data_IF_983775453178
#
_entry.id   IF_983775453178
#
_cell.length_a   1.000
_cell.length_b   1.000
_cell.length_c   1.000
_cell.angle_alpha   90.00
_cell.angle_beta   90.00
_cell.angle_gamma   90.00
#
_symmetry.space_group_name_H-M   'P 1'
#
loop_
_entity.id
_entity.type
_entity.pdbx_description
1 polymer ?
#
# COMPACT_ATOMS: atom_id res chain seq x y z
N UNK A 1 2.62 -25.27 -28.86
CA UNK A 1 3.78 -24.90 -28.23
C UNK A 1 3.78 -24.62 -27.02
N UNK A 2 4.57 -25.32 -26.25
CA UNK A 2 5.08 -25.51 -24.62
C UNK A 2 6.04 -24.28 -24.57
N UNK A 3 6.03 -23.36 -23.84
CA UNK A 3 7.58 -22.54 -23.33
C UNK A 3 7.70 -22.98 -22.17
N UNK A 4 8.73 -22.82 -21.86
CA UNK A 4 9.34 -23.19 -20.82
C UNK A 4 9.64 -22.00 -20.07
N UNK A 5 9.03 -22.24 -18.88
CA UNK A 5 9.27 -20.78 -18.16
C UNK A 5 10.09 -21.21 -17.01
N UNK A 6 10.25 -20.13 -16.25
CA UNK A 6 11.38 -20.21 -15.01
C UNK A 6 10.30 -20.62 -13.79
N UNK A 7 11.72 -21.19 -12.54
CA UNK A 7 10.44 -21.60 -11.46
C UNK A 7 9.83 -20.23 -10.88
N UNK A 8 10.61 -19.12 -10.63
CA UNK A 8 9.81 -17.95 -10.54
C UNK A 8 8.67 -17.42 -11.50
N UNK A 9 8.36 -17.49 -12.61
CA UNK A 9 7.57 -17.30 -13.66
C UNK A 9 6.34 -18.37 -13.27
N UNK A 10 6.67 -19.40 -12.81
CA UNK A 10 5.62 -20.24 -12.40
C UNK A 10 4.76 -20.07 -11.18
N UNK A 11 5.40 -19.56 -10.35
CA UNK A 11 5.16 -18.78 -8.65
C UNK A 11 4.47 -17.79 -8.91
N UNK A 12 4.54 -17.20 -10.21
CA UNK A 12 3.33 -15.71 -10.58
C UNK A 12 1.60 -16.28 -10.33
N UNK A 13 1.22 -15.91 -9.22
CA UNK A 13 -0.65 -16.27 -9.68
C UNK A 13 -1.09 -14.91 -10.73
N UNK A 14 -2.47 -15.30 -10.92
CA UNK A 14 -3.30 -14.10 -11.29
C UNK A 14 -3.96 -13.58 -10.27
N UNK A 15 -3.67 -12.03 -10.51
CA UNK A 15 -3.94 -10.87 -9.80
C UNK A 15 -5.76 -11.16 -9.65
N UNK A 16 -6.28 -11.00 -8.51
CA UNK A 16 -7.91 -11.16 -8.41
C UNK A 16 -8.07 -9.81 -8.47
N UNK A 17 -7.22 -8.83 -7.82
CA UNK A 17 -7.49 -7.17 -8.40
C UNK A 17 -7.30 -7.01 -9.18
N UNK A 18 -6.61 -7.12 -10.49
CA UNK A 18 -6.33 -6.75 -11.80
C UNK A 18 -8.25 -7.62 -12.43
N UNK A 19 -7.90 -8.60 -12.19
CA UNK A 19 -9.42 -9.53 -12.94
C UNK A 19 -11.05 -8.66 -12.47
N UNK A 20 -11.16 -7.94 -11.10
CA UNK A 20 -11.69 -7.54 -10.98
C UNK A 20 -11.95 -6.19 -11.48
N UNK A 21 -10.48 -5.64 -11.34
CA UNK A 21 -10.59 -4.31 -12.26
C UNK A 21 -11.05 -4.22 -13.25
N UNK A 22 -10.61 -5.36 -14.55
CA UNK A 22 -10.81 -5.25 -16.31
C UNK A 22 -12.08 -5.56 -16.18
N UNK A 23 -13.07 -6.34 -14.91
CA UNK A 23 -14.35 -6.63 -15.22
C UNK A 23 -14.97 -5.41 -14.78
N UNK A 24 -14.97 -4.20 -14.20
CA UNK A 24 -15.25 -3.03 -13.18
C UNK A 24 -14.66 -1.93 -14.87
N UNK A 25 -13.85 -2.02 -15.29
CA UNK A 25 -13.93 -1.14 -16.66
C UNK A 25 -14.57 -1.31 -17.42
N UNK A 26 -15.32 -0.22 -18.22
CA UNK A 26 -16.29 0.11 -19.25
C UNK A 26 -17.78 -0.54 -18.82
N UNK A 27 -18.05 -1.26 -17.53
CA UNK A 27 -19.12 -1.57 -17.29
C UNK A 27 -19.83 -0.92 -16.25
N UNK A 28 -21.19 -1.36 -15.91
CA UNK A 28 -22.18 -0.62 -15.24
C UNK A 28 -21.68 -1.01 -13.73
N UNK A 29 -20.94 -1.31 -13.22
CA UNK A 29 -20.25 -2.04 -12.20
C UNK A 29 -19.71 -0.81 -11.75
N UNK A 30 -19.94 -0.63 -9.98
CA UNK A 30 -20.18 0.42 -9.33
C UNK A 30 -18.37 -0.23 -8.37
N UNK A 31 -17.38 0.11 -8.55
CA UNK A 31 -16.27 -0.60 -7.90
C UNK A 31 -16.07 0.10 -7.18
N UNK A 32 -15.74 -0.66 -5.56
CA UNK A 32 -15.44 -0.22 -4.32
C UNK A 32 -14.25 -1.10 -3.94
N UNK A 33 -13.82 -1.65 -4.92
CA UNK A 33 -12.54 -2.65 -5.16
C UNK A 33 -11.04 -2.19 -5.37
N UNK A 34 -10.72 -1.06 -6.28
CA UNK A 34 -9.68 -0.74 -6.81
C UNK A 34 -8.61 0.38 -5.63
N UNK A 35 -7.26 -0.07 -5.58
CA UNK A 35 -6.48 1.03 -4.93
C UNK A 35 -6.20 2.31 -5.15
N UNK A 36 -7.12 2.76 -5.80
CA UNK A 36 -7.08 3.94 -7.03
C UNK A 36 -7.62 5.29 -5.87
N UNK A 37 -6.93 6.34 -5.91
CA UNK A 37 -6.86 7.61 -5.84
C UNK A 37 -8.04 8.13 -6.52
N UNK A 38 -9.01 8.94 -6.15
CA UNK A 38 -10.58 9.55 -6.84
C UNK A 38 -9.49 10.54 -8.40
N UNK A 39 -9.41 10.37 -8.82
CA UNK A 39 -9.06 10.90 -10.21
C UNK A 39 -9.28 12.46 -11.06
N UNK A 40 -10.08 12.86 -10.30
CA UNK A 40 -11.05 14.58 -9.99
C UNK A 40 -10.15 15.05 -9.66
N UNK A 41 -9.05 14.83 -8.48
CA UNK A 41 -8.58 15.70 -7.81
C UNK A 41 -7.15 15.44 -8.22
N UNK A 42 -6.70 14.70 -9.29
CA UNK A 42 -5.16 14.85 -9.99
C UNK A 42 -5.08 16.41 -10.34
N UNK A 43 -4.19 16.92 -10.11
CA UNK A 43 -3.61 17.94 -10.49
C UNK A 43 -3.25 18.51 -11.79
N UNK A 44 -3.74 18.13 -12.50
CA UNK A 44 -3.46 18.02 -14.12
C UNK A 44 -2.60 19.28 -14.76
N UNK A 45 -3.58 20.41 -14.67
CA UNK A 45 -2.83 21.42 -14.80
C UNK A 45 -1.41 21.84 -14.07
N UNK A 46 -1.28 21.64 -13.19
CA UNK A 46 -0.47 21.62 -12.40
C UNK A 46 1.08 20.70 -13.01
N UNK A 47 0.71 20.08 -13.32
CA UNK A 47 1.71 18.55 -13.17
C UNK A 47 1.82 18.50 -14.98
N UNK A 48 0.96 19.13 -16.06
CA UNK A 48 1.31 19.61 -17.13
C UNK A 48 2.26 20.94 -17.49
N UNK A 49 1.95 22.11 -16.55
CA UNK A 49 2.43 23.13 -16.38
C UNK A 49 4.55 22.42 -16.01
N UNK A 50 4.63 21.99 -14.68
CA UNK A 50 5.69 21.28 -14.91
C UNK A 50 6.56 20.13 -15.92
N UNK A 51 5.64 19.63 -16.31
CA UNK A 51 6.03 18.70 -17.95
C UNK A 51 7.00 20.00 -18.82
N UNK A 52 5.86 20.91 -19.22
CA UNK A 52 6.73 21.99 -19.61
C UNK A 52 6.91 22.74 -19.54
N UNK A 53 7.65 23.40 -17.94
CA UNK A 53 9.39 23.95 -17.89
C UNK A 53 10.26 22.90 -18.09
N UNK A 54 9.96 21.74 -17.57
CA UNK A 54 11.11 21.04 -17.89
C UNK A 54 11.95 20.48 -19.24
N UNK A 55 10.41 20.53 -20.26
CA UNK A 55 10.78 21.22 -21.89
C UNK A 55 11.66 22.00 -22.16
N UNK A 56 11.01 23.49 -21.57
CA UNK A 56 11.55 24.29 -21.84
C UNK A 56 13.21 24.83 -21.15
N UNK A 57 13.32 24.61 -19.87
CA UNK A 57 14.82 24.70 -19.11
C UNK A 57 15.79 23.77 -19.47
N UNK A 58 15.40 22.19 -19.34
CA UNK A 58 16.45 21.03 -19.98
C UNK A 58 16.04 20.69 -21.14
N UNK A 59 15.22 21.10 -21.90
CA UNK A 59 15.52 20.51 -23.34
C UNK A 59 15.84 19.66 -23.38
N UNK A 60 16.91 19.10 -24.37
CA UNK A 60 17.17 17.76 -24.83
C UNK A 60 18.32 16.88 -23.80
N UNK A 61 18.18 17.40 -22.20
CA UNK A 61 18.87 16.85 -21.15
C UNK A 61 18.15 16.32 -20.73
N UNK A 62 15.98 16.63 -20.31
CA UNK A 62 15.40 15.91 -20.12
C UNK A 62 15.02 14.54 -20.73
N UNK A 63 15.12 14.20 -22.02
CA UNK A 63 14.98 13.50 -22.54
C UNK A 63 16.37 12.35 -22.86
N UNK A 64 17.48 12.57 -21.95
CA UNK A 64 18.81 11.62 -22.09
C UNK A 64 18.41 10.52 -20.53
N UNK A 65 19.51 9.62 -20.92
CA UNK A 65 19.23 8.87 -19.29
C UNK A 65 19.82 9.96 -18.52
N UNK A 66 19.67 9.38 -17.39
CA UNK A 66 19.84 9.64 -16.20
C UNK A 66 20.64 9.11 -15.21
N UNK A 67 20.76 9.21 -14.01
CA UNK A 67 21.57 8.30 -12.82
C UNK A 67 20.60 7.18 -12.37
N UNK A 68 21.03 6.51 -12.02
CA UNK A 68 20.23 4.95 -11.50
C UNK A 68 19.31 5.20 -10.18
N UNK A 69 20.73 6.14 -9.57
CA UNK A 69 20.05 6.06 -8.26
C UNK A 69 18.81 7.27 -7.98
N UNK A 70 18.50 7.99 -9.29
CA UNK A 70 17.70 9.07 -9.33
C UNK A 70 18.12 10.42 -9.55
N UNK A 71 17.36 11.71 -10.02
CA UNK A 71 17.60 12.84 -10.37
C UNK A 71 17.96 13.59 -9.26
N UNK A 72 19.52 14.00 -8.98
CA UNK A 72 20.06 14.63 -7.92
C UNK A 72 18.67 15.64 -7.19
N UNK A 73 18.22 16.57 -7.31
CA UNK A 73 17.38 17.71 -7.01
C UNK A 73 16.06 17.05 -6.46
N UNK A 74 15.76 15.86 -6.67
CA UNK A 74 14.40 15.31 -6.47
C UNK A 74 14.90 14.68 -5.01
N UNK A 75 16.17 14.17 -5.58
CA UNK A 75 16.30 13.34 -4.00
C UNK A 75 16.71 14.36 -2.98
N UNK A 76 17.24 15.78 -3.39
CA UNK A 76 17.79 16.54 -2.06
C UNK A 76 16.37 17.05 -1.14
N UNK A 77 15.26 17.25 -2.44
CA UNK A 77 14.20 17.68 -1.82
C UNK A 77 13.56 16.71 -1.20
N UNK A 78 13.74 15.15 -1.42
CA UNK A 78 13.15 14.46 -0.40
C UNK A 78 14.34 14.39 0.72
N UNK A 79 15.42 14.31 0.93
CA UNK A 79 16.21 14.84 2.33
C UNK A 79 15.25 15.74 3.09
N UNK A 80 14.58 17.02 2.50
CA UNK A 80 14.03 17.92 3.20
C UNK A 80 13.39 17.31 3.88
N UNK A 81 12.40 16.63 3.20
CA UNK A 81 10.62 16.02 2.99
C UNK A 81 10.59 15.32 4.23
N UNK A 82 12.06 14.08 4.71
CA UNK A 82 12.18 13.77 5.52
C UNK A 82 12.16 14.11 6.28
N UNK A 83 12.99 14.73 6.57
CA UNK A 83 13.55 15.54 7.97
C UNK A 83 12.15 16.20 8.65
N UNK A 84 11.46 16.71 8.09
CA UNK A 84 10.15 17.00 8.31
C UNK A 84 9.43 16.32 8.91
N UNK A 85 9.45 14.76 8.84
CA UNK A 85 8.98 13.50 9.34
C UNK A 85 9.64 13.29 10.54
N UNK A 86 11.03 13.90 11.24
CA UNK A 86 11.75 13.39 11.96
C UNK A 86 12.67 12.50 11.30
N UNK A 87 12.78 12.10 10.06
CA UNK A 87 13.97 11.19 9.87
C UNK A 87 15.09 12.30 8.98
N UNK A 88 16.41 11.77 9.32
CA UNK A 88 17.68 12.41 9.29
C UNK A 88 18.09 11.77 8.47
N UNK A 89 18.34 11.92 7.16
CA UNK A 89 19.04 11.16 5.81
C UNK A 89 20.08 11.97 5.29
N UNK A 90 20.83 11.42 4.59
CA UNK A 90 21.30 12.20 3.02
C UNK A 90 20.79 11.85 2.23
N UNK A 91 21.13 12.22 1.28
CA UNK A 91 20.86 12.10 -0.25
C UNK A 91 21.05 10.40 -0.85
N UNK A 92 22.44 10.05 -0.14
CA UNK A 92 22.97 8.68 -0.42
C UNK A 92 22.27 7.88 0.16
N UNK A 93 21.17 8.25 1.00
CA UNK A 93 20.58 7.25 1.55
C UNK A 93 19.18 6.82 0.92
N UNK A 94 18.96 7.87 -0.28
CA UNK A 94 17.54 8.01 -0.47
C UNK A 94 17.81 7.27 -2.05
N UNK A 95 17.03 6.39 -2.40
CA UNK A 95 17.27 5.58 -4.15
C UNK A 95 15.77 6.02 -4.97
N UNK A 96 15.65 6.55 -6.14
CA UNK A 96 14.20 7.17 -6.94
C UNK A 96 14.16 5.21 -7.83
N UNK A 97 12.71 4.89 -7.23
CA UNK A 97 11.97 4.24 -8.07
C UNK A 97 10.88 4.64 -8.75
N UNK A 98 10.38 2.88 -9.81
CA UNK A 98 9.49 3.33 -10.26
C UNK A 98 8.04 3.06 -9.50
N UNK A 99 7.59 3.66 -8.65
CA UNK A 99 7.00 3.04 -7.35
C UNK A 99 7.58 2.48 -6.80
N UNK A 100 6.74 2.58 -5.26
CA UNK A 100 7.45 1.85 -4.24
C UNK A 100 7.20 -0.09 -4.64
N UNK A 101 6.23 -0.20 -5.46
CA UNK A 101 5.78 -1.59 -6.28
C UNK A 101 7.61 -1.73 -6.68
N UNK A 102 7.99 -1.39 -7.06
CA UNK A 102 9.55 -1.53 -7.63
C UNK A 102 10.68 -1.83 -6.38
N UNK A 103 10.29 -1.00 -5.14
CA UNK A 103 11.53 -0.70 -3.93
C UNK A 103 11.04 -2.58 -4.27
N UNK A 104 10.01 -2.63 -3.57
CA UNK A 104 9.60 -3.90 -2.97
C UNK A 104 10.16 -5.38 -3.70
N UNK A 105 10.59 -5.12 -5.16
CA UNK A 105 10.94 -6.62 -5.89
C UNK A 105 12.73 -6.22 -5.75
N UNK A 106 12.83 -4.68 -5.86
CA UNK A 106 14.64 -4.44 -5.71
C UNK A 106 15.15 -4.73 -4.38
N UNK A 107 13.93 -4.60 -2.84
CA UNK A 107 14.48 -5.25 -1.73
C UNK A 107 14.56 -6.76 -2.07
N UNK A 108 13.43 -7.40 -2.18
CA UNK A 108 13.50 -8.90 -2.40
C UNK A 108 14.42 -9.41 -3.17
N UNK A 109 14.78 -9.14 -4.23
CA UNK A 109 15.49 -9.17 -4.94
C UNK A 109 17.07 -9.34 -4.57
N UNK A 110 17.47 -8.18 -3.64
CA UNK A 110 18.94 -7.76 -3.05
C UNK A 110 18.90 -8.95 -1.61
N UNK A 111 17.92 -8.88 -1.23
CA UNK A 111 17.97 -9.42 0.49
C UNK A 111 17.10 -10.99 0.78
N UNK A 112 16.48 -11.38 -0.26
CA UNK A 112 15.81 -12.93 0.08
C UNK A 112 16.60 -13.88 -1.08
N UNK A 113 17.23 -15.43 -0.30
CA UNK A 113 17.49 -15.99 -1.29
C UNK A 113 15.93 -16.78 -0.82
N UNK A 114 15.46 -17.96 -2.04
CA UNK A 114 14.58 -18.82 -1.58
C UNK A 114 14.60 -19.64 -0.16
N UNK A 115 13.57 -19.84 -0.03
CA UNK A 115 13.05 -20.63 1.32
C UNK A 115 13.72 -19.71 2.64
N UNK A 116 14.08 -18.68 2.61
CA UNK A 116 14.18 -17.00 3.69
C UNK A 116 13.20 -16.71 4.11
N UNK A 117 12.91 -16.45 5.54
CA UNK A 117 11.73 -16.33 5.95
C UNK A 117 11.37 -14.66 5.91
N UNK A 118 10.52 -14.62 5.51
CA UNK A 118 9.80 -12.86 5.76
C UNK A 118 8.06 -13.13 6.81
N UNK A 119 8.68 -11.82 7.75
CA UNK A 119 7.08 -11.82 8.66
C UNK A 119 6.55 -10.54 7.96
N UNK A 120 5.22 -10.71 7.69
CA UNK A 120 4.36 -9.64 7.56
C UNK A 120 2.98 -10.01 8.41
N UNK A 121 2.39 -8.94 8.52
CA UNK A 121 1.13 -8.26 9.24
C UNK A 121 -0.01 -9.31 8.94
N UNK A 122 -0.98 -9.28 9.69
CA UNK A 122 -1.77 -10.26 9.62
C UNK A 122 -3.66 -9.13 9.61
N UNK A 123 -4.33 -8.82 8.51
CA UNK A 123 -3.49 -9.03 7.01
C UNK A 123 -2.41 -8.03 6.62
N UNK A 124 -1.96 -8.15 5.44
CA UNK A 124 -1.11 -7.25 5.10
C UNK A 124 -1.17 -6.99 3.23
N UNK A 125 -0.43 -6.73 2.36
CA UNK A 125 -0.88 -6.11 1.15
C UNK A 125 -0.54 -6.92 0.17
N UNK A 126 -1.04 -7.57 -0.64
CA UNK A 126 -1.03 -8.40 -1.72
C UNK A 126 -0.07 -8.58 -2.65
N UNK A 127 0.31 -7.12 -3.26
CA UNK A 127 0.86 -7.81 -3.87
C UNK A 127 2.74 -7.56 -3.51
N UNK A 128 2.80 -7.39 -2.17
CA UNK A 128 3.92 -7.25 -1.59
C UNK A 128 4.63 -9.23 -0.99
N UNK A 129 3.02 -9.80 -0.82
CA UNK A 129 2.92 -11.00 -0.88
C UNK A 129 3.47 -11.86 -2.25
N UNK A 130 3.17 -11.32 -3.08
CA UNK A 130 3.39 -12.16 -4.33
C UNK A 130 4.75 -11.60 -4.93
N UNK A 131 5.22 -10.76 -4.61
CA UNK A 131 6.90 -10.54 -4.76
C UNK A 131 7.57 -11.65 -4.06
N UNK A 132 7.28 -11.80 -2.67
CA UNK A 132 8.05 -12.10 -1.91
C UNK A 132 8.08 -14.33 -2.31
N UNK A 133 6.83 -14.55 -2.64
CA UNK A 133 6.26 -15.47 -2.85
C UNK A 133 7.58 -15.80 -4.13
N UNK A 134 7.06 -15.31 -4.88
CA UNK A 134 7.81 -15.01 -6.59
C UNK A 134 9.33 -15.13 -6.09
N UNK A 135 10.25 -14.80 -5.29
CA UNK A 135 11.89 -14.57 -5.29
C UNK A 135 11.58 -16.42 -3.89
N UNK A 136 10.27 -17.25 -3.62
CA UNK A 136 10.51 -17.99 -3.09
C UNK A 136 10.63 -18.25 -1.72
N UNK A 137 10.41 -17.10 -1.05
CA UNK A 137 10.30 -16.89 0.59
C UNK A 137 9.22 -17.27 1.46
N UNK A 138 9.55 -18.07 2.47
CA UNK A 138 8.43 -18.27 3.34
C UNK A 138 7.90 -17.45 3.92
N UNK A 139 6.31 -17.29 3.63
CA UNK A 139 5.83 -15.90 4.51
C UNK A 139 4.78 -16.45 5.59
N UNK A 140 5.52 -16.07 6.68
CA UNK A 140 4.86 -16.30 7.91
C UNK A 140 3.99 -15.21 8.43
N UNK A 141 3.11 -14.73 8.98
CA UNK A 141 2.18 -14.00 9.16
C UNK A 141 2.55 -13.67 10.85
N UNK A 142 2.65 -12.31 11.14
CA UNK A 142 2.15 -12.13 12.83
C UNK A 142 0.99 -11.65 13.19
N UNK A 143 0.47 -12.32 14.07
CA UNK A 143 -0.64 -11.92 15.27
C UNK A 143 -1.02 -10.12 15.12
N UNK A 144 -2.01 -9.63 14.55
CA UNK A 144 -2.01 -7.93 14.18
C UNK A 144 -3.59 -8.15 14.73
N UNK A 145 -3.68 -6.95 15.71
CA UNK A 145 -5.14 -6.25 16.41
C UNK A 145 -5.06 -4.72 15.98
N UNK A 146 -6.00 -3.94 16.36
CA UNK A 146 -6.25 -3.00 15.98
C UNK A 146 -5.14 -1.75 16.47
N UNK A 147 -4.34 -2.21 16.91
CA UNK A 147 -3.72 -1.48 17.75
C UNK A 147 -1.88 -1.80 16.68
N UNK A 148 -1.69 -2.43 15.68
CA UNK A 148 -0.81 -3.31 15.36
C UNK A 148 -0.17 -4.63 15.58
N UNK A 149 1.12 -4.95 15.09
CA UNK A 149 1.58 -6.30 15.67
C UNK A 149 1.38 -6.79 17.01
N UNK A 150 1.15 -7.96 17.05
CA UNK A 150 0.90 -8.50 18.79
C UNK A 150 2.79 -8.59 19.21
N UNK A 151 3.68 -8.19 20.07
CA UNK A 151 4.92 -8.19 20.45
C UNK A 151 5.05 -9.27 20.92
N UNK A 152 4.60 -10.15 21.62
CA UNK A 152 4.74 -11.25 22.11
C UNK A 152 4.86 -12.72 20.91
N UNK A 153 4.03 -12.07 20.03
CA UNK A 153 3.84 -13.27 18.67
C UNK A 153 4.91 -12.82 17.91
N UNK A 154 5.39 -11.49 17.73
CA UNK A 154 6.55 -11.01 16.98
C UNK A 154 7.93 -11.74 17.34
N UNK A 155 7.96 -11.55 18.69
CA UNK A 155 9.08 -12.13 19.51
C UNK A 155 9.38 -12.99 19.97
N UNK A 156 8.47 -14.15 19.95
CA UNK A 156 8.47 -15.32 19.73
C UNK A 156 8.95 -16.08 17.98
N UNK A 157 8.17 -15.19 17.01
CA UNK A 157 8.19 -15.62 15.46
C UNK A 157 10.27 -15.26 14.93
N UNK A 158 10.19 -13.58 15.68
CA UNK A 158 11.75 -13.64 15.89
C UNK A 158 13.32 -14.43 15.89
N UNK A 159 12.79 -14.95 17.62
CA UNK A 159 13.28 -16.09 17.71
C UNK A 159 13.41 -17.98 17.13
N UNK A 160 12.48 -18.03 16.35
CA UNK A 160 12.13 -19.39 15.84
C UNK A 160 12.52 -19.00 14.52
N UNK A 161 11.93 -17.98 13.28
CA UNK A 161 12.37 -18.61 12.46
C UNK A 161 13.73 -17.38 11.78
N UNK A 162 14.13 -16.16 12.51
CA UNK A 162 15.45 -15.45 11.90
C UNK A 162 15.24 -14.71 10.75
N UNK A 163 14.39 -14.35 10.67
CA UNK A 163 13.63 -13.85 9.20
C UNK A 163 14.61 -12.86 8.68
N UNK A 164 14.51 -12.44 7.94
CA UNK A 164 14.96 -11.59 6.21
C UNK A 164 15.04 -10.27 7.10
N UNK A 165 13.35 -10.17 7.02
CA UNK A 165 13.29 -8.56 7.47
C UNK A 165 11.54 -9.01 8.14
N UNK A 166 11.02 -8.13 8.91
CA UNK A 166 9.51 -7.95 9.28
C UNK A 166 9.17 -6.70 7.95
N UNK A 167 8.00 -7.20 7.17
CA UNK A 167 7.29 -6.02 6.34
C UNK A 167 5.96 -5.43 7.13
N UNK A 168 6.14 -4.65 7.14
CA UNK A 168 4.88 -3.65 7.35
C UNK A 168 4.34 -2.48 6.72
N UNK A 169 3.20 -1.99 7.34
CA UNK A 169 2.34 -0.63 6.41
C UNK A 169 1.62 -0.13 7.89
N UNK A 170 3.19 0.28 8.67
CA UNK A 170 1.84 1.09 10.38
C UNK A 170 0.76 1.95 10.33
N UNK A 171 0.65 2.63 9.03
CA UNK A 171 -0.37 4.04 9.01
C UNK A 171 -1.06 3.80 7.80
N UNK A 172 -2.74 3.53 8.23
CA UNK A 172 -3.67 3.32 7.34
C UNK A 172 -3.19 2.22 6.68
N UNK A 173 -3.05 0.63 7.33
CA UNK A 173 -2.56 -0.41 6.35
C UNK A 173 -3.54 -0.71 5.10
N UNK A 174 -2.57 -1.32 3.77
CA UNK A 174 -3.59 -2.32 2.91
C UNK A 174 -3.44 -3.51 3.59
N UNK A 175 -4.72 -4.32 3.55
CA UNK A 175 -6.01 -3.52 3.58
C UNK A 175 -6.66 -2.91 4.62
N UNK A 176 -5.90 -3.25 5.83
CA UNK A 176 -7.39 -2.79 7.10
C UNK A 176 -7.28 -1.70 7.68
N UNK A 177 -6.73 -0.37 6.85
CA UNK A 177 -6.91 1.08 7.33
C UNK A 177 -6.72 1.00 8.73
N UNK A 178 -6.04 0.19 9.30
CA UNK A 178 -5.32 0.48 10.91
C UNK A 178 -4.19 1.51 10.87
N UNK A 179 -4.05 1.91 11.97
CA UNK A 179 -2.83 3.14 12.40
C UNK A 179 -2.34 1.92 14.01
N UNK A 180 -1.16 1.93 13.55
CA UNK A 180 -0.51 0.84 15.08
C UNK A 180 -0.37 2.13 16.62
N UNK A 181 -0.59 1.47 17.21
CA UNK A 181 -0.35 2.28 18.84
C UNK A 181 1.35 2.70 18.54
N UNK A 182 1.68 4.29 19.50
CA UNK A 182 2.93 4.11 19.71
C UNK A 182 3.86 3.11 20.63
N UNK A 183 3.19 2.52 21.47
CA UNK A 183 3.48 1.31 21.68
C UNK A 183 4.08 -0.13 21.30
N UNK A 184 2.73 -0.70 19.90
CA UNK A 184 3.59 -1.00 19.26
C UNK A 184 4.83 -0.72 18.54
N UNK A 185 4.77 0.26 17.93
CA UNK A 185 5.56 1.35 16.91
C UNK A 185 7.36 1.14 17.56
N UNK A 186 6.95 1.35 18.90
CA UNK A 186 8.29 1.17 19.91
C UNK A 186 8.80 0.01 20.17
N UNK A 187 7.51 -1.18 20.26
CA UNK A 187 8.34 -2.36 21.24
C UNK A 187 8.77 -3.04 19.50
N UNK A 188 8.30 -2.90 17.95
CA UNK A 188 8.52 -3.62 16.88
C UNK A 188 9.91 -3.47 17.15
N UNK A 189 10.42 -2.09 16.71
CA UNK A 189 11.44 -1.35 16.60
C UNK A 189 12.95 -1.71 17.52
N UNK A 190 12.38 -1.71 18.75
CA UNK A 190 13.04 -2.70 19.82
C UNK A 190 13.76 -4.04 19.36
N UNK A 191 12.16 -4.47 19.62
CA UNK A 191 12.58 -5.76 19.35
C UNK A 191 12.83 -6.43 17.92
N UNK A 192 13.01 -5.76 17.24
CA UNK A 192 14.09 -6.24 15.74
C UNK A 192 15.36 -5.86 15.52
N UNK A 193 15.81 -4.77 16.39
CA UNK A 193 17.01 -4.40 17.09
C UNK A 193 17.74 -5.52 17.48
N UNK A 194 17.01 -5.55 18.83
CA UNK A 194 17.64 -6.90 19.69
C UNK A 194 17.97 -7.92 18.86
N UNK A 195 17.28 -8.53 18.09
CA UNK A 195 17.16 -9.93 17.14
C UNK A 195 17.99 -9.78 15.98
N UNK A 196 18.29 -8.49 15.55
CA UNK A 196 19.24 -7.59 14.29
C UNK A 196 18.55 -7.80 13.03
N UNK A 197 17.29 -7.81 13.50
CA UNK A 197 16.31 -8.36 11.99
C UNK A 197 15.64 -6.75 11.61
N UNK A 198 15.85 -6.84 10.54
CA UNK A 198 15.18 -5.80 9.39
C UNK A 198 13.41 -5.07 9.68
N UNK A 199 13.30 -4.47 9.36
CA UNK A 199 12.58 -4.07 9.14
C UNK A 199 11.85 -3.16 7.90
N UNK A 200 10.90 -3.54 7.09
CA UNK A 200 10.84 -3.21 5.59
C UNK A 200 9.50 -2.04 5.99
N UNK A 201 9.43 -0.49 6.18
CA UNK A 201 8.27 -0.26 6.40
C UNK A 201 7.71 0.63 5.22
N UNK A 202 6.75 -0.06 4.42
CA UNK A 202 6.53 0.44 3.25
C UNK A 202 4.81 1.40 3.74
N UNK A 203 4.85 3.22 3.72
CA UNK A 203 4.45 4.25 3.84
C UNK A 203 3.60 5.06 2.83
N UNK A 204 2.61 4.22 1.69
CA UNK A 204 2.21 4.98 0.68
C UNK A 204 0.88 6.13 0.98
N UNK A 205 0.63 6.12 2.57
CA UNK A 205 -0.71 6.16 2.81
C UNK A 205 -0.52 7.60 4.25
N UNK A 206 0.67 7.56 4.47
CA UNK A 206 1.37 8.11 5.99
C UNK A 206 0.84 10.10 5.86
N UNK A 207 0.55 10.52 4.40
CA UNK A 207 0.15 11.73 4.83
C UNK A 207 -1.57 12.05 4.29
N UNK A 208 -2.24 10.51 4.34
CA UNK A 208 -3.83 11.01 3.69
C UNK A 208 -4.32 10.78 5.23
N UNK A 209 -3.96 11.93 6.04
CA UNK A 209 -4.65 11.70 7.70
C UNK A 209 -6.10 12.72 7.70
N UNK A 210 -6.93 12.23 7.86
CA UNK A 210 -8.13 12.89 8.06
C UNK A 210 -8.19 14.14 9.53
N UNK A 211 -7.50 13.93 10.26
CA UNK A 211 -7.35 14.81 11.25
C UNK A 211 -5.74 15.30 11.13
N UNK A 212 -5.35 16.67 10.53
CA UNK A 212 -4.31 16.57 10.95
C UNK A 212 -3.26 16.89 12.03
N UNK A 213 -3.49 17.07 13.18
CA UNK A 213 -3.58 17.23 14.52
C UNK A 213 -2.73 15.67 14.99
N UNK A 214 -3.64 14.62 13.72
CA UNK A 214 -2.87 13.09 14.32
C UNK A 214 -1.47 13.28 13.91
N UNK A 215 -0.23 12.20 14.72
CA UNK A 215 0.91 12.08 13.88
C UNK A 215 1.10 10.67 14.23
N UNK A 216 1.49 10.12 13.57
CA UNK A 216 2.10 8.90 13.31
C UNK A 216 3.10 8.93 12.41
N UNK A 217 4.31 9.09 14.02
CA UNK A 217 5.91 8.79 13.25
C UNK A 217 6.25 7.66 12.96
N UNK A 218 7.01 7.81 12.04
CA UNK A 218 7.31 6.39 11.08
C UNK A 218 8.21 5.45 12.02
N UNK A 219 8.33 4.23 11.61
CA UNK A 219 9.17 3.51 12.59
C UNK A 219 10.69 3.97 12.45
N UNK A 220 11.05 4.33 11.00
CA UNK A 220 12.21 4.67 10.84
C UNK A 220 12.97 6.29 11.66
N UNK A 221 11.92 7.07 11.66
CA UNK A 221 11.90 8.13 12.80
C UNK A 221 12.15 7.83 14.05
N UNK A 222 11.56 6.82 14.78
CA UNK A 222 11.59 6.03 15.74
C UNK A 222 12.97 5.35 15.86
N UNK A 223 13.11 4.50 15.23
CA UNK A 223 14.86 3.29 15.02
C UNK A 223 15.59 4.67 15.21
N UNK A 224 15.63 5.74 14.43
CA UNK A 224 17.25 6.71 14.50
C UNK A 224 17.39 7.32 16.08
N UNK A 225 16.27 7.33 17.11
CA UNK A 225 16.09 8.26 18.23
C UNK A 225 17.36 7.01 18.92
N UNK A 226 16.99 5.82 18.93
CA UNK A 226 17.49 4.45 19.75
C UNK A 226 19.14 3.72 19.63
N UNK A 227 19.54 4.41 18.10
CA UNK A 227 21.37 4.45 17.47
C UNK A 227 21.90 5.01 16.62
N UNK A 228 22.90 4.65 16.46
CA UNK A 228 23.42 5.42 14.88
C UNK A 228 23.51 4.61 14.07
N UNK A 229 23.42 3.06 14.18
CA UNK A 229 23.00 2.23 13.04
C UNK A 229 21.14 1.91 12.42
N UNK A 230 20.88 1.69 11.71
CA UNK A 230 19.28 1.94 11.51
C UNK A 230 19.23 0.65 11.36
N UNK A 231 18.07 0.05 11.57
CA UNK A 231 17.30 -1.66 11.35
C UNK A 231 16.26 -0.98 10.28
N UNK A 232 15.76 -0.11 10.14
CA UNK A 232 14.57 0.53 9.45
C UNK A 232 15.10 0.42 8.03
N UNK A 233 14.65 0.09 7.02
CA UNK A 233 14.63 0.47 5.67
C UNK A 233 12.65 0.84 5.42
N UNK A 234 12.54 2.24 4.82
CA UNK A 234 11.76 2.72 4.60
C UNK A 234 11.07 3.55 2.99
N UNK A 235 9.84 2.77 2.68
CA UNK A 235 9.87 3.10 1.16
C UNK A 235 8.44 4.08 1.45
N UNK A 236 8.28 5.41 0.51
CA UNK A 236 7.42 5.50 -0.24
C UNK A 236 6.84 5.64 -1.07
N UNK A 237 5.87 6.94 -1.65
CA UNK A 237 5.50 6.72 -3.42
C UNK A 237 4.63 8.07 -3.18
N UNK A 238 4.55 9.13 -4.68
CA UNK A 238 3.88 9.84 -5.03
C UNK A 238 2.79 9.54 -5.44
N UNK A 239 2.59 8.12 -5.48
CA UNK A 239 0.99 7.53 -6.38
C UNK A 239 0.06 8.06 -5.67
N UNK A 240 -0.22 8.58 -4.31
CA UNK A 240 -1.35 8.65 -3.77
C UNK A 240 -1.83 10.33 -3.34
N UNK A 241 -0.56 10.68 -3.55
CA UNK A 241 -0.19 12.33 -3.10
C UNK A 241 -0.21 13.17 -4.56
N UNK A 242 0.42 12.82 -5.27
CA UNK A 242 0.18 13.61 -6.71
C UNK A 242 -0.40 12.58 -7.96
N UNK A 243 -0.13 11.24 -8.39
CA UNK A 243 -0.97 10.75 -9.30
C UNK A 243 -0.38 9.64 -9.62
N UNK A 244 -0.83 8.30 -9.49
CA UNK A 244 0.09 6.69 -10.09
C UNK A 244 0.49 6.69 -11.10
N UNK A 245 0.22 7.80 -12.14
CA UNK A 245 0.73 7.65 -13.48
C UNK A 245 1.93 7.81 -13.83
N UNK A 246 2.33 8.91 -12.83
CA UNK A 246 4.06 9.36 -12.40
C UNK A 246 4.64 8.05 -12.31
N UNK A 247 4.76 7.14 -11.84
CA UNK A 247 5.34 6.16 -11.32
C UNK A 247 6.39 6.40 -10.42
N UNK A 248 6.44 7.06 -9.75
CA UNK A 248 7.77 7.50 -8.78
C UNK A 248 7.78 7.01 -7.43
N UNK A 249 8.28 6.63 -6.92
CA UNK A 249 8.38 6.37 -5.64
C UNK A 249 10.11 6.45 -4.89
N UNK A 250 10.38 6.37 -3.38
CA UNK A 250 11.65 5.81 -3.15
C UNK A 250 11.64 5.14 -1.77
N UNK A 251 13.29 4.79 -2.00
CA UNK A 251 13.60 3.66 -0.57
C UNK A 251 14.35 4.99 0.37
N UNK A 252 14.34 4.96 1.62
CA UNK A 252 15.41 5.28 2.23
C UNK A 252 15.88 4.10 3.15
N UNK A 253 17.35 3.87 2.92
CA UNK A 253 17.59 2.78 4.21
C UNK A 253 19.31 2.97 4.10
N UNK A 254 19.93 2.38 5.08
CA UNK A 254 21.40 2.18 5.05
C UNK A 254 22.08 2.21 3.63
N UNK A 255 23.35 3.06 3.50
CA UNK A 255 24.09 3.12 2.23
C UNK A 255 24.68 2.50 1.72
N UNK A 256 24.89 1.15 2.41
CA UNK A 256 24.89 -0.45 1.84
C UNK A 256 23.88 -0.73 1.20
N UNK A 257 22.89 -1.05 1.84
CA UNK A 257 21.36 -1.35 0.94
C UNK A 257 21.23 -0.83 -0.44
N UNK A 258 21.75 0.87 -0.28
CA UNK A 258 21.11 1.82 -1.18
C UNK A 258 22.18 0.97 -1.98
N UNK A 259 22.83 1.03 -2.23
CA UNK A 259 24.84 0.84 -3.45
C UNK A 259 24.35 -0.94 -3.72
N UNK A 260 23.17 -1.75 -3.26
CA UNK A 260 23.23 -3.13 -4.07
C UNK A 260 21.36 -2.85 -4.40
N UNK A 261 20.75 -1.86 -3.83
CA UNK A 261 19.63 -1.77 -4.94
C UNK A 261 19.74 -1.08 -5.47
N UNK A 262 21.31 -0.06 -5.79
CA UNK A 262 20.87 0.77 -7.35
C UNK A 262 21.63 -0.18 -8.31
N UNK A 263 22.36 -1.21 -7.86
CA UNK A 263 23.10 -2.19 -9.30
C UNK A 263 21.80 -3.27 -9.21
N UNK A 264 21.28 -3.56 -8.72
CA UNK A 264 20.25 -4.19 -9.06
C UNK A 264 19.03 -3.34 -9.99
N UNK A 265 18.74 -2.50 -9.57
CA UNK A 265 17.89 -1.46 -10.37
C UNK A 265 18.75 -0.90 -11.88
N UNK A 266 20.07 -1.25 -11.77
CA UNK A 266 20.33 -0.68 -13.26
C UNK A 266 20.34 -1.46 -13.69
N UNK A 267 20.60 -2.96 -13.18
CA UNK A 267 20.28 -4.35 -14.13
C UNK A 267 19.03 -4.31 -14.25
N UNK A 268 17.83 -4.22 -13.95
CA UNK A 268 16.20 -3.94 -14.29
C UNK A 268 15.64 -3.19 -15.05
N UNK A 269 15.79 -1.74 -14.86
CA UNK A 269 15.58 -0.73 -15.94
C UNK A 269 16.64 0.63 -16.01
N UNK A 270 18.00 -0.03 -15.67
CA UNK A 270 19.19 1.32 -15.91
C UNK A 270 18.49 2.75 -14.80
N UNK A 271 17.27 3.14 -14.90
CA UNK A 271 17.27 4.34 -14.24
C UNK A 271 15.82 4.63 -14.63
N UNK A 272 14.78 5.27 -13.32
CA UNK A 272 13.47 5.51 -13.90
C UNK A 272 13.29 6.53 -14.73
N UNK A 273 12.24 7.31 -14.74
CA UNK A 273 11.80 8.32 -16.11
C UNK A 273 12.34 9.42 -15.67
N UNK A 274 13.40 9.84 -16.24
CA UNK A 274 14.10 11.06 -16.05
C UNK A 274 12.94 12.50 -16.07
N UNK A 275 12.17 12.32 -17.61
CA UNK A 275 11.41 13.58 -17.21
C UNK A 275 10.47 13.68 -16.25
N UNK A 276 9.88 12.52 -15.69
CA UNK A 276 9.09 12.22 -14.71
C UNK A 276 9.22 12.80 -13.07
N UNK A 277 10.62 12.76 -13.03
CA UNK A 277 11.31 13.20 -12.09
C UNK A 277 11.89 14.42 -12.00
N UNK A 278 12.28 14.79 -12.80
CA UNK A 278 12.30 16.52 -13.33
C UNK A 278 11.18 16.78 -13.40
N UNK A 279 9.98 16.85 -13.56
CA UNK A 279 8.66 17.15 -13.67
C UNK A 279 8.13 17.28 -12.01
N UNK A 280 8.00 15.91 -11.60
CA UNK A 280 8.01 16.06 -9.75
C UNK A 280 8.67 17.23 -9.38
N UNK A 281 10.65 17.08 -9.25
CA UNK A 281 10.80 18.27 -8.99
C UNK A 281 10.38 19.92 -8.88
N UNK A 282 9.90 19.76 -10.19
CA UNK A 282 9.47 21.39 -10.75
C UNK A 282 8.13 21.21 -10.31
N UNK A 283 7.34 19.96 -9.96
CA UNK A 283 6.24 20.12 -9.59
C UNK A 283 6.11 20.80 -8.09
N UNK A 284 7.04 20.43 -7.36
CA UNK A 284 7.30 20.28 -6.30
C UNK A 284 7.55 21.84 -5.64
N UNK A 285 8.03 22.63 -6.49
CA UNK A 285 8.33 24.18 -6.15
C UNK A 285 7.28 25.19 -6.66
N UNK A 286 6.39 24.88 -7.25
CA UNK A 286 4.81 25.64 -7.72
C UNK A 286 3.43 25.06 -7.74
N UNK A 287 3.76 24.28 -6.93
CA UNK A 287 2.31 23.73 -6.11
C UNK A 287 2.34 23.19 -5.11
N UNK A 288 1.41 23.66 -4.38
CA UNK A 288 1.13 23.72 -2.86
C UNK A 288 0.83 22.32 -2.87
N UNK A 289 1.44 20.87 -2.45
CA UNK A 289 1.32 19.93 -2.49
C UNK A 289 0.63 19.53 -1.49
N UNK A 290 0.99 20.29 0.35
CA UNK A 290 0.81 19.98 1.09
C UNK A 290 -0.92 20.30 1.26
N UNK A 291 -1.36 21.26 0.60
CA UNK A 291 -2.90 22.00 0.70
C UNK A 291 -3.68 20.96 -0.36
N UNK A 292 -2.74 20.90 -1.15
CA UNK A 292 -3.26 19.93 -2.29
C UNK A 292 -3.91 17.90 -1.74
N UNK A 293 -2.92 17.52 -0.64
CA UNK A 293 -2.94 16.40 0.31
C UNK A 293 -4.43 16.86 1.03
N UNK A 294 -4.10 17.81 2.06
CA UNK A 294 -5.33 18.63 2.98
C UNK A 294 -6.49 18.35 2.08
N UNK A 295 -7.19 18.69 1.15
CA UNK A 295 -8.30 18.58 0.29
C UNK A 295 -8.56 17.30 -0.06
N UNK A 296 -7.37 16.78 -0.54
CA UNK A 296 -7.90 15.51 -0.60
C UNK A 296 -7.93 14.34 0.42
N UNK A 297 -7.64 14.97 1.33
CA UNK A 297 -7.57 13.89 3.04
C UNK A 297 -9.34 14.39 3.34
N UNK A 298 -9.60 15.24 3.09
CA UNK A 298 -11.03 15.98 3.55
C UNK A 298 -12.36 15.69 2.99
N UNK A 299 -11.81 15.52 1.35
CA UNK A 299 -12.53 14.82 0.82
C UNK A 299 -13.00 13.22 1.20
N UNK A 300 -11.78 12.30 1.06
CA UNK A 300 -11.76 11.00 1.75
C UNK A 300 -12.73 11.12 2.54
N UNK A 301 -12.30 11.70 4.06
CA UNK A 301 -12.92 11.58 4.93
C UNK A 301 -14.90 11.66 4.57
N UNK A 302 -15.04 12.74 4.40
CA UNK A 302 -16.31 12.96 3.64
C UNK A 302 -16.80 11.79 3.07
N UNK A 303 -15.93 11.22 1.76
CA UNK A 303 -16.80 9.64 1.45
C UNK A 303 -16.95 8.99 2.43
N UNK A 304 -15.85 8.57 3.19
CA UNK A 304 -15.99 7.08 3.94
C UNK A 304 -17.23 8.20 5.40
N UNK A 305 -17.41 9.05 5.67
CA UNK A 305 -18.38 9.00 6.40
C UNK A 305 -19.43 8.79 6.01
N UNK A 306 -20.13 9.13 4.80
CA UNK A 306 -21.56 8.67 3.84
C UNK A 306 -21.57 7.35 3.64
N UNK A 307 -20.28 6.81 3.69
CA UNK A 307 -20.43 5.40 2.81
C UNK A 307 -20.99 4.42 4.44
N UNK A 308 -19.89 4.63 5.47
CA UNK A 308 -20.41 3.90 7.01
C UNK A 308 -21.88 4.84 7.35
N UNK A 309 -22.04 5.78 7.22
CA UNK A 309 -23.61 5.98 7.60
C UNK A 309 -24.50 5.43 6.59
N UNK A 310 -24.22 5.43 5.29
CA UNK A 310 -25.33 4.45 4.28
C UNK A 310 -25.10 3.14 4.92
N UNK A 311 -23.73 2.62 5.27
CA UNK A 311 -24.31 0.77 5.83
C UNK A 311 -24.98 1.13 7.16
N UNK A 312 -24.67 2.04 7.87
CA UNK A 312 -25.45 1.42 9.21
C UNK A 312 -27.10 1.59 9.12
N UNK A 313 -27.55 2.09 8.34
CA UNK A 313 -28.68 2.58 8.36
C UNK A 313 -29.39 1.36 7.39
N UNK A 314 -28.47 0.04 7.32
CA UNK A 314 -29.02 -1.03 6.68
C UNK A 314 -29.07 -2.15 7.99
N UNK A 315 -28.68 -1.45 9.06
CA UNK A 315 -28.55 -2.52 10.16
C UNK A 315 -28.03 -4.06 10.05
N UNK A 316 -27.11 -4.23 9.00
CA UNK A 316 -26.36 -5.46 8.56
C UNK A 316 -26.32 -6.46 10.10
N UNK A 317 -26.95 -7.54 10.55
CA UNK A 317 -26.35 -8.24 11.78
C UNK A 317 -24.74 -8.91 11.41
N UNK A 318 -24.54 -8.74 12.48
CA UNK A 318 -23.08 -9.36 12.91
C UNK A 318 -21.97 -8.69 11.68
N UNK A 319 -22.03 -7.58 10.69
CA UNK A 319 -21.21 -7.34 9.90
C UNK A 319 -20.77 -5.70 10.94
N UNK A 320 -19.27 -5.79 10.70
CA UNK A 320 -18.29 -4.49 11.60
C UNK A 320 -17.28 -4.29 10.81
N UNK A 321 -16.98 -2.76 10.74
CA UNK A 321 -15.61 -2.38 10.39
C UNK A 321 -15.00 -1.57 11.00
N UNK A 322 -14.02 -0.84 10.84
CA UNK A 322 -13.01 -0.61 11.54
C UNK A 322 -12.95 0.94 10.80
N UNK A 323 -13.69 1.91 11.78
CA UNK A 323 -13.27 3.76 11.57
C UNK A 323 -11.99 4.59 11.04
N UNK A 324 -11.66 4.31 9.88
CA UNK A 324 -10.71 4.76 9.34
C UNK A 324 -10.30 6.23 9.77
N UNK A 325 -9.16 6.32 10.12
CA UNK A 325 -8.31 8.17 10.65
C UNK A 325 -7.57 8.40 9.36
N UNK A 326 -7.59 8.15 8.31
CA UNK A 326 -7.00 8.02 7.16
C UNK A 326 -6.73 6.75 5.80
N UNK A 327 -6.05 7.24 4.97
CA UNK A 327 -5.97 6.62 4.02
C UNK A 327 -7.10 6.00 2.86
N UNK A 328 -7.54 5.13 2.48
CA UNK A 328 -8.23 4.88 1.52
C UNK A 328 -9.21 3.96 1.33
N UNK A 329 -8.98 2.48 2.45
CA UNK A 329 -9.53 1.56 2.77
C UNK A 329 -9.97 1.69 3.94
N UNK A 330 -11.23 0.85 3.98
CA UNK A 330 -12.45 0.06 5.09
C UNK A 330 -12.11 -1.08 5.40
N UNK A 331 -11.95 -1.86 6.37
CA UNK A 331 -12.21 -3.37 6.54
C UNK A 331 -13.10 -4.01 7.16
N UNK A 332 -13.93 -4.97 6.66
CA UNK A 332 -15.40 -5.06 6.38
C UNK A 332 -15.31 -6.57 6.96
N UNK A 333 -15.65 -7.16 8.60
CA UNK A 333 -15.65 -8.02 8.87
C UNK A 333 -17.16 -8.84 8.85
N UNK A 334 -17.60 -9.49 8.35
CA UNK A 334 -18.72 -10.27 8.37
C UNK A 334 -18.78 -11.44 9.02
N UNK A 335 -20.00 -11.96 9.28
CA UNK A 335 -20.43 -12.71 10.46
C UNK A 335 -19.57 -14.64 9.54
N UNK A 336 -18.90 -15.11 10.95
CA UNK A 336 -18.61 -16.21 10.98
C UNK A 336 -18.91 -17.39 9.98
N UNK A 337 -18.06 -17.94 9.19
CA UNK A 337 -18.25 -18.86 8.19
C UNK A 337 -18.75 -18.31 6.59
N UNK A 338 -18.92 -16.80 6.49
CA UNK A 338 -18.84 -15.98 5.76
C UNK A 338 -17.77 -16.68 4.58
N UNK A 339 -18.39 -16.17 3.14
CA UNK A 339 -17.15 -16.51 2.19
C UNK A 339 -17.22 -15.26 1.36
N UNK A 340 -16.29 -14.50 1.74
CA UNK A 340 -16.46 -13.30 0.53
C UNK A 340 -16.65 -13.55 -0.82
N UNK A 341 -15.63 -14.46 -1.21
CA UNK A 341 -15.59 -15.03 -2.89
C UNK A 341 -16.33 -15.23 -3.16
N UNK A 342 -17.31 -16.03 -2.11
CA UNK A 342 -18.86 -16.28 -3.11
C UNK A 342 -19.86 -15.03 -3.02
N UNK A 343 -19.74 -14.60 -2.05
CA UNK A 343 -20.31 -13.39 -1.90
C UNK A 343 -19.95 -11.85 -3.20
N UNK A 344 -18.86 -12.32 -3.33
CA UNK A 344 -18.22 -11.14 -4.33
C UNK A 344 -18.66 -11.44 -5.74
N UNK A 345 -19.06 -13.17 -5.96
CA UNK A 345 -19.81 -13.44 -7.45
C UNK A 345 -21.12 -12.52 -7.16
N UNK A 346 -21.99 -12.99 -6.32
CA UNK A 346 -23.34 -12.30 -5.81
C UNK A 346 -22.83 -10.37 -6.52
N UNK A 347 -22.40 -10.04 -5.69
CA UNK A 347 -22.30 -8.89 -5.23
C UNK A 347 -21.83 -8.22 -7.29
N UNK A 348 -21.13 -8.66 -8.15
CA UNK A 348 -20.83 -8.64 -9.69
C UNK A 348 -22.28 -8.85 -10.38
N UNK A 349 -23.06 -9.35 -9.60
CA UNK A 349 -24.26 -9.70 -10.01
C UNK A 349 -25.41 -8.72 -10.39
N UNK A 350 -25.56 -7.72 -8.91
CA UNK A 350 -25.92 -6.81 -8.46
C UNK A 350 -25.46 -5.85 -9.16
N UNK A 351 -24.31 -5.76 -9.74
CA UNK A 351 -23.63 -4.67 -10.47
C UNK A 351 -22.65 -3.86 -9.27
N UNK A 352 -21.80 -4.34 -8.40
CA UNK A 352 -20.67 -4.12 -7.32
C UNK A 352 -19.97 -4.89 -7.38
N UNK A 353 -18.54 -4.42 -7.17
CA UNK A 353 -17.38 -5.13 -6.71
C UNK A 353 -16.47 -4.44 -5.52
N UNK A 354 -16.12 -5.39 -4.85
CA UNK A 354 -15.20 -5.85 -3.37
C UNK A 354 -13.63 -6.25 -3.96
N UNK A 355 -13.39 -6.63 -3.14
CA UNK A 355 -11.58 -7.26 -2.99
C UNK A 355 -12.24 -8.52 -1.95
N UNK A 356 -12.38 -9.40 -2.04
CA UNK A 356 -12.23 -10.41 -0.71
C UNK A 356 -11.20 -10.74 0.05
N UNK A 357 -11.20 -10.76 1.70
CA UNK A 357 -10.48 -10.78 2.14
C UNK A 357 -9.23 -11.56 2.26
N UNK A 358 -9.53 -12.91 1.74
CA UNK A 358 -8.45 -14.02 1.27
C UNK A 358 -7.24 -13.63 1.14
N UNK A 359 -7.60 -12.61 -0.31
CA UNK A 359 -6.31 -12.70 -0.65
C UNK A 359 -5.00 -11.34 -0.10
N UNK A 360 -5.31 -11.38 0.94
CA UNK A 360 -4.35 -10.05 1.92
C UNK A 360 -3.79 -11.03 3.26
N UNK A 361 -4.08 -12.46 3.27
CA UNK A 361 -3.54 -13.44 4.09
C UNK A 361 -2.44 -14.21 3.69
N UNK A 362 -1.02 -14.81 4.23
CA UNK A 362 -0.30 -15.51 4.15
C UNK A 362 -1.10 -17.01 3.77
N UNK A 363 -1.52 -17.03 5.05
CA UNK A 363 -2.00 -18.60 4.83
C UNK A 363 -3.20 -18.87 4.27
N UNK A 364 -3.90 -17.40 3.26
CA UNK A 364 -5.83 -17.68 2.78
C UNK A 364 -6.31 -17.69 3.76
N UNK A 365 -6.37 -17.58 5.00
CA UNK A 365 -7.26 -17.11 6.12
C UNK A 365 -8.31 -15.87 5.60
N UNK A 366 -9.01 -15.08 6.69
CA UNK A 366 -10.20 -14.07 6.04
C UNK A 366 -10.83 -14.34 4.87
N UNK A 367 -11.83 -15.54 4.76
CA UNK A 367 -12.62 -15.71 4.05
C UNK A 367 -14.20 -14.97 4.91
N UNK A 368 -14.16 -14.37 5.62
CA UNK A 368 -15.27 -13.64 5.91
C UNK A 368 -14.73 -12.07 6.03
N UNK A 369 -13.86 -11.70 5.41
CA UNK A 369 -13.23 -10.21 5.41
C UNK A 369 -13.37 -9.59 4.06
N UNK A 370 -13.86 -8.05 3.80
CA UNK A 370 -13.99 -7.88 2.66
C UNK A 370 -13.00 -6.21 2.19
N UNK A 371 -12.11 -5.92 1.66
CA UNK A 371 -11.63 -4.85 1.51
C UNK A 371 -12.52 -3.60 0.76
N UNK A 372 -12.83 -2.67 1.16
CA UNK A 372 -13.57 -1.96 0.83
C UNK A 372 -12.79 -0.53 0.28
N UNK A 373 -12.58 0.48 -0.79
CA UNK A 373 -12.22 1.26 -1.34
C UNK A 373 -13.33 2.31 -1.22
N UNK A 374 -12.76 3.99 -0.35
CA UNK A 374 -14.15 5.10 -0.48
C UNK A 374 -13.44 5.80 -1.65
N UNK A 375 -12.14 5.69 -1.84
CA UNK A 375 -12.08 7.07 -2.57
C UNK A 375 -12.43 7.03 -3.99
N UNK A 376 -12.53 6.28 -5.02
CA UNK A 376 -12.99 6.32 -6.24
C UNK A 376 -14.03 6.55 -6.61
N UNK A 377 -14.93 5.64 -6.54
CA UNK A 377 -16.66 6.11 -6.75
C UNK A 377 -16.79 7.63 -6.00
N UNK A 378 -17.98 8.16 -7.56
CA UNK A 378 -18.54 8.97 -7.42
C UNK A 378 -19.40 8.79 -5.84
N UNK A 379 -19.41 10.22 -5.24
CA UNK A 379 -20.18 10.12 -4.40
C UNK A 379 -21.56 9.58 -3.86
N UNK A 380 -22.27 10.63 -5.18
CA UNK A 380 -23.64 10.63 -5.53
C UNK A 380 -23.63 8.78 -5.91
N UNK A 381 -23.08 7.63 -6.20
CA UNK A 381 -23.00 6.71 -6.46
C UNK A 381 -23.19 5.68 -5.53
N UNK A 382 -22.65 6.31 -3.78
CA UNK A 382 -22.60 5.41 -2.63
C UNK A 382 -24.02 5.13 -2.64
N UNK A 383 -24.76 5.56 -2.59
CA UNK A 383 -26.30 4.89 -2.15
C UNK A 383 -26.48 3.59 -2.62
N UNK A 384 -26.17 4.27 -3.77
CA UNK A 384 -26.71 2.61 -5.18
C UNK A 384 -25.67 1.64 -4.69
N UNK A 385 -24.32 2.03 -4.78
CA UNK A 385 -23.45 0.70 -3.96
C UNK A 385 -24.07 0.14 -2.72
N UNK A 386 -24.58 0.72 -2.01
CA UNK A 386 -24.49 -0.15 -0.66
C UNK A 386 -26.09 -0.51 -1.04
N UNK A 387 -26.97 -0.07 -1.75
CA UNK A 387 -28.45 -0.71 -2.21
C UNK A 387 -27.91 -2.48 -2.74
N UNK A 388 -26.80 -2.07 -4.07
CA UNK A 388 -26.47 -3.37 -4.43
C UNK A 388 -25.80 -4.46 -3.67
N UNK A 389 -25.01 -4.17 -2.43
CA UNK A 389 -24.50 -4.60 -1.76
C UNK A 389 -25.18 -5.34 -0.68
N UNK A 390 -26.29 -4.35 -0.84
CA UNK A 390 -27.27 -5.28 0.54
C UNK A 390 -28.05 -6.17 -0.05
N UNK A 391 -28.33 -6.36 -1.54
CA UNK A 391 -29.12 -7.30 -2.13
C UNK A 391 -27.96 -8.17 -2.39
N UNK A 392 -27.03 -8.26 -2.62
CA UNK A 392 -25.99 -9.07 -2.59
C UNK A 392 -25.58 -10.17 -1.40
N UNK A 393 -25.69 -9.46 -0.21
CA UNK A 393 -25.79 -9.66 1.24
C UNK A 393 -26.94 -10.88 1.51
N UNK A 394 -28.53 -9.89 0.87
CA UNK A 394 -29.61 -10.79 1.09
C UNK A 394 -29.58 -12.27 0.44
N UNK A 395 -29.71 -12.03 -0.75
CA UNK A 395 -29.23 -13.05 -1.79
C UNK A 395 -27.87 -14.13 -0.92
N UNK A 396 -26.82 -14.03 -0.33
CA UNK A 396 -26.10 -14.83 0.07
C UNK A 396 -26.43 -15.36 1.36
N UNK A 397 -27.17 -14.48 2.39
CA UNK A 397 -27.97 -14.94 3.43
C UNK A 397 -29.07 -16.35 3.20
N UNK A 398 -29.74 -16.46 1.91
CA UNK A 398 -30.85 -16.84 1.35
C UNK A 398 -30.19 -18.33 0.81
N UNK A 399 -29.09 -18.30 0.37
CA UNK A 399 -28.00 -19.18 -0.20
C UNK A 399 -28.01 -19.87 1.01
N UNK A 400 -27.47 -19.45 1.95
CA UNK A 400 -26.95 -20.28 3.21
C UNK A 400 -28.14 -20.94 4.13
N UNK A 401 -29.39 -20.53 4.39
CA UNK A 401 -30.90 -20.84 4.76
C UNK A 401 -30.96 -21.93 3.97
N UNK A 402 -31.20 -22.02 3.05
CA UNK A 402 -31.97 -23.32 1.94
C UNK A 402 -30.41 -24.32 2.56
N UNK A 403 -29.27 -24.06 2.43
CA UNK A 403 -28.34 -24.93 2.50
C UNK A 403 -28.52 -26.10 3.73
N UNK A 404 -28.85 -25.31 4.77
CA UNK A 404 -28.95 -25.41 6.23
C UNK A 404 -30.30 -26.13 6.78
N UNK A 405 -31.05 -26.49 5.66
CA UNK A 405 -32.33 -26.74 5.46
C UNK A 405 -32.49 -28.29 4.64
N UNK A 406 -31.23 -28.28 3.69
CA UNK A 406 -31.17 -29.77 3.04
C UNK A 406 -30.15 -30.62 3.73
#
# INVERSE_FOLDING_TARGET
MEYKFSGMARTQGSSIVRDILKLTQGTEVLSLAGGLPADVFFPVEAVAKAYERVFRLNGTTALQYGLTDGYIPLRERLTSMMASQGISVTRDNIIMTTGSQQTIDLVSRVLLDPQDTVLVESPTYLAALQVFKSYGANIVSVNTDSNGMQLDDLEAKLKEYQPKFVYVIPTFSNPAGSVWSMERRVGVVELCRKYGTLIFEDDPYGRLKFDEKLNFPTLLSIDQQQGEDSHVMYTSTFSKTVAPGVRSGWLVADQAIVNKVSKAKQSADLHSSSIDQCALNELLDFFDLDGHIRTVSSEYHSRMLRLTTLMKERQWEGITWNDALGGMFMWVTLPEGFRSDRLLELAIQEGVAFVPGQVFYADLSGSNHIRINFTHTDPSLLPEAVNRLDRALKMYTEERLEKSVR
#
